data_IF_849740696028
#
_entry.id   IF_849740696028
#
_cell.length_a   1.000
_cell.length_b   1.000
_cell.length_c   1.000
_cell.angle_alpha   90.00
_cell.angle_beta   90.00
_cell.angle_gamma   90.00
#
_symmetry.space_group_name_H-M   'P 1'
#
loop_
_entity.id
_entity.type
_entity.pdbx_description
1 polymer ?
#
# COMPACT_ATOMS: atom_id res chain seq x y z
N UNK A 1 25.20 60.87 -40.42
CA UNK A 1 23.85 61.50 -39.89
C UNK A 1 24.41 61.46 -37.72
N UNK A 2 25.05 62.47 -37.09
CA UNK A 2 25.57 63.75 -37.55
C UNK A 2 24.51 64.62 -36.28
N UNK A 3 24.49 65.19 -35.66
CA UNK A 3 23.87 66.38 -34.69
C UNK A 3 24.03 66.43 -32.99
N UNK A 4 25.14 66.53 -32.11
CA UNK A 4 24.73 68.05 -31.44
C UNK A 4 24.14 68.14 -30.05
N UNK A 5 24.86 68.27 -29.14
CA UNK A 5 25.49 69.15 -28.27
C UNK A 5 25.66 68.88 -26.87
N UNK A 6 26.71 69.05 -25.88
CA UNK A 6 27.20 70.28 -24.92
C UNK A 6 26.17 71.10 -24.31
N UNK A 7 26.63 71.66 -23.08
CA UNK A 7 27.52 71.89 -22.32
C UNK A 7 27.45 71.61 -20.75
N UNK A 8 28.29 71.66 -19.90
CA UNK A 8 28.27 72.32 -18.03
C UNK A 8 27.47 73.80 -17.92
N UNK A 9 27.96 74.49 -16.92
CA UNK A 9 29.38 73.43 -15.66
C UNK A 9 28.52 74.00 -14.55
N UNK A 10 29.59 73.43 -13.44
CA UNK A 10 30.34 74.06 -11.96
C UNK A 10 29.64 74.85 -10.63
N UNK A 11 29.63 74.03 -9.58
CA UNK A 11 30.32 74.77 -8.62
C UNK A 11 29.02 76.16 -7.75
N UNK A 12 28.78 75.34 -6.15
CA UNK A 12 28.46 76.37 -5.44
C UNK A 12 28.49 75.33 -4.12
N UNK A 13 30.15 76.18 -3.37
CA UNK A 13 30.43 76.02 -2.12
C UNK A 13 29.43 77.45 -1.32
N UNK A 14 30.02 77.04 0.07
CA UNK A 14 29.08 77.75 1.06
C UNK A 14 28.00 77.08 2.31
N UNK A 15 28.63 76.85 2.97
CA UNK A 15 29.56 77.09 4.58
C UNK A 15 28.41 77.64 5.71
N UNK A 16 28.53 76.96 6.84
CA UNK A 16 28.37 77.28 8.43
C UNK A 16 27.32 77.48 8.93
N UNK A 17 27.18 77.35 10.31
CA UNK A 17 26.61 77.76 11.37
C UNK A 17 24.84 77.40 11.66
N UNK A 18 24.76 77.60 12.64
CA UNK A 18 25.20 77.59 14.23
C UNK A 18 23.79 77.49 15.22
N UNK A 19 23.77 76.90 15.99
CA UNK A 19 22.74 76.81 17.57
C UNK A 19 21.45 75.69 17.25
N UNK A 20 21.55 74.83 18.35
CA UNK A 20 21.17 75.18 19.83
C UNK A 20 20.06 74.85 19.84
N UNK A 21 19.76 73.94 21.69
CA UNK A 21 18.61 72.95 21.87
C UNK A 21 17.45 74.02 22.52
N UNK A 22 16.15 73.42 22.11
CA UNK A 22 14.99 73.69 23.31
C UNK A 22 14.33 72.61 23.48
N UNK A 23 14.11 71.65 24.36
CA UNK A 23 14.21 70.85 25.48
C UNK A 23 12.52 71.58 25.62
N UNK A 24 11.40 70.64 25.57
CA UNK A 24 9.64 71.41 26.03
C UNK A 24 9.18 69.70 26.13
N UNK A 25 9.76 68.90 27.56
CA UNK A 25 8.87 68.69 28.55
C UNK A 25 7.16 68.08 27.90
N UNK A 26 6.62 67.22 27.74
CA UNK A 26 6.43 66.06 28.50
C UNK A 26 4.69 65.55 28.26
N UNK A 27 4.36 64.59 28.81
CA UNK A 27 4.17 62.90 28.72
C UNK A 27 2.96 62.74 28.64
N UNK A 28 3.06 60.92 28.58
CA UNK A 28 2.33 60.00 28.42
C UNK A 28 1.59 59.64 27.33
N UNK A 29 1.63 58.33 26.79
CA UNK A 29 1.97 57.06 27.93
C UNK A 29 3.09 56.09 26.60
N UNK A 30 3.92 55.39 26.93
CA UNK A 30 4.32 54.37 26.37
C UNK A 30 5.29 52.97 27.21
N UNK A 31 4.86 52.24 27.33
CA UNK A 31 5.01 50.83 27.83
C UNK A 31 4.48 49.85 27.02
N UNK A 32 5.40 48.86 26.58
CA UNK A 32 6.18 48.25 27.18
C UNK A 32 7.38 48.19 25.60
N UNK A 33 8.95 48.56 25.74
CA UNK A 33 10.07 47.35 25.28
C UNK A 33 10.14 46.14 25.39
N UNK A 34 11.41 46.18 24.94
CA UNK A 34 12.08 45.79 23.68
C UNK A 34 12.98 44.59 23.02
N UNK A 35 13.68 45.15 22.31
CA UNK A 35 14.97 44.28 21.61
C UNK A 35 15.17 43.52 21.01
N UNK A 36 16.35 43.37 20.29
CA UNK A 36 16.56 42.78 19.40
C UNK A 36 17.52 41.65 19.51
N UNK A 37 17.80 40.54 18.50
CA UNK A 37 19.17 40.01 18.99
C UNK A 37 18.74 38.75 17.78
N UNK A 38 19.72 38.46 17.27
CA UNK A 38 20.72 37.79 15.84
C UNK A 38 20.43 36.21 15.44
N UNK A 39 20.24 35.85 14.38
CA UNK A 39 19.81 34.62 13.91
C UNK A 39 20.35 33.57 13.98
N UNK A 40 20.62 32.86 15.14
CA UNK A 40 20.90 31.42 15.44
C UNK A 40 20.43 30.70 14.14
N UNK A 41 21.45 30.23 14.04
CA UNK A 41 21.14 28.86 12.72
C UNK A 41 21.02 27.45 13.97
N UNK A 42 20.04 27.02 14.29
CA UNK A 42 19.85 26.17 15.03
C UNK A 42 20.11 24.89 14.19
N UNK A 43 21.04 23.89 13.64
CA UNK A 43 20.93 22.49 13.63
C UNK A 43 19.94 22.25 14.46
N UNK A 44 18.76 22.23 13.67
CA UNK A 44 18.18 20.83 14.03
C UNK A 44 18.15 19.39 13.74
N UNK A 45 18.73 18.75 14.57
CA UNK A 45 18.89 17.50 14.64
C UNK A 45 17.65 16.83 14.53
N UNK A 46 17.62 16.59 12.95
CA UNK A 46 16.31 15.66 12.45
C UNK A 46 16.04 14.59 13.37
N UNK A 47 15.57 13.92 13.96
CA UNK A 47 14.94 12.68 14.49
C UNK A 47 14.55 12.12 12.77
N UNK A 48 15.26 11.94 12.11
CA UNK A 48 14.96 10.80 11.08
C UNK A 48 13.47 9.83 11.29
N UNK A 49 12.80 10.23 10.97
CA UNK A 49 11.70 9.26 11.35
C UNK A 49 11.94 8.10 10.92
N UNK A 50 11.07 7.11 12.35
CA UNK A 50 11.75 5.74 11.98
C UNK A 50 11.76 5.03 11.02
N UNK A 51 12.94 4.79 10.41
CA UNK A 51 13.22 3.93 9.32
C UNK A 51 12.63 2.47 9.24
N UNK A 52 11.55 2.63 8.34
CA UNK A 52 10.56 1.17 8.35
C UNK A 52 11.47 0.01 8.24
N UNK A 53 11.53 -0.96 8.97
CA UNK A 53 12.29 -1.81 9.34
C UNK A 53 11.87 -2.81 8.60
N UNK A 54 12.45 -3.17 7.48
CA UNK A 54 12.12 -4.63 6.72
C UNK A 54 12.08 -5.68 7.27
N UNK A 55 11.30 -6.87 7.70
CA UNK A 55 11.16 -7.96 7.84
C UNK A 55 10.78 -8.90 6.86
N UNK A 56 11.40 -10.26 7.12
CA UNK A 56 11.19 -11.39 6.17
C UNK A 56 9.79 -12.12 7.02
N UNK A 57 8.86 -12.35 6.30
CA UNK A 57 8.16 -13.56 6.66
C UNK A 57 7.57 -14.49 6.22
N UNK A 58 8.60 -15.71 6.15
CA UNK A 58 8.61 -17.19 5.87
C UNK A 58 7.21 -17.47 6.17
N UNK A 59 6.50 -18.82 5.46
CA UNK A 59 5.69 -19.57 6.24
C UNK A 59 6.72 -20.74 6.86
N UNK A 60 5.53 -20.87 8.29
CA UNK A 60 6.41 -21.56 9.45
C UNK A 60 6.50 -23.06 8.64
N UNK A 61 5.45 -23.51 7.87
CA UNK A 61 5.55 -24.98 7.19
C UNK A 61 6.38 -25.05 5.95
N UNK A 62 7.62 -24.13 5.83
CA UNK A 62 8.88 -24.44 5.00
C UNK A 62 8.05 -24.42 4.00
N UNK A 63 6.76 -23.71 3.16
CA UNK A 63 6.25 -23.85 1.80
C UNK A 63 6.97 -23.09 0.91
N UNK A 64 7.40 -22.59 1.54
CA UNK A 64 9.02 -21.99 0.29
C UNK A 64 9.94 -22.96 0.09
N UNK A 65 10.25 -23.31 -1.14
CA UNK A 65 10.89 -24.14 -2.01
C UNK A 65 12.33 -23.65 -1.56
N UNK A 66 13.49 -24.53 -1.87
CA UNK A 66 15.14 -23.59 -1.97
C UNK A 66 14.91 -22.93 -3.50
N UNK A 67 16.03 -21.95 -3.36
CA UNK A 67 16.19 -21.53 -4.28
C UNK A 67 16.20 -22.03 -5.76
N UNK A 68 14.89 -21.61 -6.76
CA UNK A 68 15.58 -22.77 -8.12
C UNK A 68 14.08 -23.38 -7.91
N UNK A 69 13.05 -23.36 -7.59
CA UNK A 69 11.42 -23.75 -7.86
C UNK A 69 10.82 -21.99 -8.01
N UNK A 70 10.08 -21.93 -8.93
CA UNK A 70 8.94 -20.70 -9.16
C UNK A 70 8.23 -20.89 -8.40
N UNK A 71 7.86 -20.90 -7.04
CA UNK A 71 7.32 -21.12 -6.06
C UNK A 71 6.77 -19.65 -5.91
N UNK A 72 5.39 -18.99 -7.03
CA UNK A 72 4.77 -18.23 -6.81
C UNK A 72 4.53 -17.76 -5.08
N UNK A 73 5.37 -17.68 -4.12
CA UNK A 73 4.74 -17.28 -2.41
C UNK A 73 4.55 -15.54 -2.76
N UNK A 74 3.80 -15.15 -2.38
CA UNK A 74 3.16 -13.29 -2.83
C UNK A 74 2.94 -13.75 -4.11
N UNK A 75 1.59 -14.36 -4.62
CA UNK A 75 1.17 -13.96 -6.01
C UNK A 75 0.43 -12.91 -5.78
N UNK A 76 -0.31 -12.68 -4.15
CA UNK A 76 -1.28 -11.70 -4.04
C UNK A 76 -0.89 -11.35 -2.58
N UNK A 77 -1.33 -10.27 -2.04
CA UNK A 77 -1.07 -10.01 -0.62
C UNK A 77 -2.37 -9.01 -0.19
N UNK A 78 -2.81 -8.78 0.67
CA UNK A 78 -3.35 -7.86 1.36
C UNK A 78 -2.92 -7.70 2.82
N UNK A 79 -3.93 -6.35 3.16
CA UNK A 79 -3.38 -6.09 4.85
C UNK A 79 -4.87 -5.31 5.41
N UNK A 80 -5.38 -5.91 6.24
CA UNK A 80 -6.08 -5.72 7.27
C UNK A 80 -6.89 -6.20 8.46
N UNK A 81 -7.25 -5.32 9.07
CA UNK A 81 -6.82 -5.57 10.48
C UNK A 81 -5.48 -6.20 11.39
N UNK A 82 -4.75 -5.17 11.27
CA UNK A 82 -2.97 -5.64 11.10
C UNK A 82 -2.71 -6.70 11.29
N UNK A 83 -3.27 -7.62 10.52
CA UNK A 83 -2.56 -8.72 9.93
C UNK A 83 -2.27 -8.92 8.51
N UNK A 84 -1.72 -9.75 8.02
CA UNK A 84 -1.54 -9.85 6.34
C UNK A 84 -1.81 -11.22 5.91
N UNK A 85 -1.85 -10.79 5.00
CA UNK A 85 -2.51 -12.06 4.44
C UNK A 85 -1.62 -12.44 3.15
N UNK A 86 -1.08 -13.52 2.59
CA UNK A 86 -0.31 -13.31 1.67
C UNK A 86 -0.81 -15.05 0.69
N UNK A 87 -1.35 -14.83 -0.39
CA UNK A 87 -1.54 -15.94 -1.94
C UNK A 87 -0.15 -16.68 -2.04
N UNK A 88 -0.40 -17.87 -2.07
CA UNK A 88 0.61 -18.85 -3.23
C UNK A 88 -0.47 -19.69 -3.48
N UNK A 89 -0.42 -19.69 -4.62
CA UNK A 89 -1.21 -20.48 -5.77
C UNK A 89 -0.84 -21.94 -5.80
N UNK A 90 0.64 -22.54 -5.80
CA UNK A 90 1.27 -23.98 -5.29
C UNK A 90 1.19 -24.16 -6.48
N UNK A 91 1.19 -23.40 -8.02
CA UNK A 91 2.26 -23.53 -9.33
C UNK A 91 2.13 -22.77 -10.13
N UNK A 92 3.13 -21.91 -10.42
CA UNK A 92 3.04 -21.29 -11.88
C UNK A 92 3.07 -22.31 -13.11
N UNK A 93 2.44 -22.93 -13.85
CA UNK A 93 2.85 -23.31 -14.89
C UNK A 93 3.71 -23.10 -16.47
N UNK A 94 4.40 -22.29 -15.88
CA UNK A 94 5.18 -21.80 -16.74
C UNK A 94 6.24 -23.01 -17.44
N UNK A 95 6.48 -23.77 -16.91
CA UNK A 95 7.04 -25.09 -17.04
C UNK A 95 6.60 -26.07 -16.54
N UNK A 96 7.08 -27.72 -17.24
CA UNK A 96 6.91 -28.65 -17.26
C UNK A 96 8.11 -29.08 -15.88
N UNK A 97 7.52 -28.86 -15.13
CA UNK A 97 7.68 -29.36 -13.50
C UNK A 97 6.80 -30.03 -12.95
N UNK A 98 7.33 -30.96 -12.04
CA UNK A 98 5.96 -31.78 -10.71
C UNK A 98 5.09 -30.50 -9.99
N UNK A 99 3.71 -31.09 -10.61
CA UNK A 99 2.63 -30.84 -9.97
C UNK A 99 3.02 -31.78 -8.44
N UNK A 100 1.64 -30.87 -7.75
CA UNK A 100 1.94 -31.54 -6.47
C UNK A 100 1.89 -30.55 -4.70
N UNK A 101 2.15 -29.64 -5.29
CA UNK A 101 1.77 -28.68 -3.87
C UNK A 101 0.57 -27.54 -4.05
N UNK A 102 -0.52 -28.20 -3.12
CA UNK A 102 -1.98 -26.86 -3.08
C UNK A 102 -1.65 -25.81 -2.69
N UNK A 103 -2.69 -24.99 -3.32
CA UNK A 103 -2.47 -23.59 -2.96
C UNK A 103 -2.70 -23.36 -1.46
N UNK A 104 -2.49 -22.12 -1.02
CA UNK A 104 -2.75 -21.76 0.07
C UNK A 104 -3.12 -19.96 0.48
N UNK A 105 -3.47 -19.96 1.70
CA UNK A 105 -3.21 -18.22 2.13
C UNK A 105 -2.63 -18.23 3.72
N UNK A 106 -1.61 -17.62 3.58
CA UNK A 106 -0.78 -17.61 5.10
C UNK A 106 -1.37 -16.18 5.75
N UNK A 107 -1.51 -16.17 6.94
CA UNK A 107 -1.66 -15.15 7.47
C UNK A 107 -0.42 -14.74 8.79
N UNK A 108 -0.39 -13.63 8.86
CA UNK A 108 0.59 -13.05 9.55
C UNK A 108 0.53 -11.80 10.40
N UNK A 109 0.56 -12.51 11.69
CA UNK A 109 0.28 -10.98 12.89
C UNK A 109 1.29 -10.68 13.61
N UNK A 110 1.35 -9.76 13.93
CA UNK A 110 2.01 -9.13 14.91
C UNK A 110 2.00 -9.22 16.62
N UNK A 111 3.49 -9.43 16.96
CA UNK A 111 3.70 -9.43 18.39
C UNK A 111 5.15 -9.01 18.56
N UNK A 112 4.77 -7.89 19.47
CA UNK A 112 5.85 -7.10 19.94
C UNK A 112 6.37 -6.31 18.14
N UNK A 113 7.08 -6.68 17.68
CA UNK A 113 8.12 -5.99 16.59
C UNK A 113 7.81 -6.71 15.30
N UNK A 114 7.70 -8.22 16.11
CA UNK A 114 8.35 -9.29 15.27
C UNK A 114 6.71 -9.32 14.49
N UNK A 115 6.55 -9.49 13.06
CA UNK A 115 6.17 -10.49 12.37
C UNK A 115 5.79 -12.31 12.33
N UNK A 116 4.87 -13.06 12.80
CA UNK A 116 4.80 -14.36 12.95
C UNK A 116 3.88 -15.15 12.35
N UNK A 117 3.72 -16.13 11.14
CA UNK A 117 2.32 -16.63 11.01
C UNK A 117 1.35 -17.13 11.98
N UNK A 118 0.15 -16.99 12.17
CA UNK A 118 -0.56 -16.78 13.07
C UNK A 118 -1.82 -18.26 12.30
N UNK A 119 -2.14 -17.94 11.28
CA UNK A 119 -3.07 -19.20 10.50
C UNK A 119 -2.36 -19.53 8.94
N UNK A 120 -2.15 -20.32 8.81
CA UNK A 120 -2.72 -21.18 7.20
C UNK A 120 -4.00 -21.83 6.81
N UNK A 121 -4.12 -20.94 5.32
CA UNK A 121 -5.64 -21.44 4.82
C UNK A 121 -5.47 -22.22 3.83
N UNK A 122 -6.01 -23.46 3.85
CA UNK A 122 -6.28 -24.47 2.50
C UNK A 122 -8.05 -24.99 2.38
N UNK A 123 -8.80 -24.81 1.83
CA UNK A 123 -10.21 -25.50 1.72
C UNK A 123 -9.78 -27.12 1.65
N UNK A 124 -10.71 -28.04 2.19
CA UNK A 124 -11.18 -29.35 2.00
C UNK A 124 -11.10 -29.47 0.85
N UNK A 125 -10.08 -30.25 0.45
CA UNK A 125 -10.71 -31.09 -0.87
C UNK A 125 -10.21 -29.88 -2.10
N UNK A 126 -9.49 -29.00 -1.91
CA UNK A 126 -8.25 -27.88 -2.95
C UNK A 126 -8.03 -29.01 -3.81
N UNK A 127 -7.50 -29.83 -4.42
CA UNK A 127 -7.22 -30.29 -5.56
C UNK A 127 -5.53 -29.67 -5.57
N UNK A 128 -4.13 -30.10 -5.61
CA UNK A 128 -3.03 -29.49 -6.32
C UNK A 128 -3.33 -28.73 -7.56
N UNK A 129 -3.01 -27.62 -8.57
CA UNK A 129 -2.68 -27.12 -9.50
C UNK A 129 -4.25 -26.44 -9.08
N UNK A 130 -4.74 -25.58 -8.13
CA UNK A 130 -5.88 -24.79 -8.22
C UNK A 130 -6.00 -23.75 -8.72
N UNK A 131 -4.37 -23.47 -8.49
CA UNK A 131 -3.98 -21.86 -8.29
C UNK A 131 -4.60 -21.10 -7.14
N UNK A 132 -5.28 -22.08 -5.55
CA UNK A 132 -5.61 -21.48 -4.88
C UNK A 132 -4.70 -20.08 -4.28
N UNK A 133 -5.35 -18.89 -3.90
CA UNK A 133 -4.64 -17.62 -3.50
C UNK A 133 -4.01 -17.08 -4.70
N UNK A 134 -4.34 -17.03 -5.98
CA UNK A 134 -4.26 -16.13 -6.92
C UNK A 134 -4.57 -15.03 -6.83
N UNK A 135 -6.27 -15.20 -6.28
CA UNK A 135 -6.82 -13.44 -6.08
C UNK A 135 -7.30 -13.67 -4.16
N UNK A 136 -6.74 -12.59 -3.69
CA UNK A 136 -7.06 -12.45 -2.46
C UNK A 136 -7.70 -11.02 -2.36
N UNK A 137 -8.61 -10.80 -1.06
CA UNK A 137 -9.29 -9.81 -0.76
C UNK A 137 -9.46 -10.00 -0.11
N UNK A 138 -9.85 -8.93 1.62
CA UNK A 138 -10.52 -8.98 2.94
C UNK A 138 -11.00 -7.96 3.28
N UNK A 139 -12.10 -7.78 4.10
CA UNK A 139 -12.54 -6.88 4.33
C UNK A 139 -13.72 -7.12 5.81
N UNK A 140 -13.56 -6.48 6.76
CA UNK A 140 -14.06 -7.08 7.54
C UNK A 140 -14.17 -8.65 8.27
N UNK A 141 -15.25 -9.28 8.69
CA UNK A 141 -14.89 -10.69 8.60
C UNK A 141 -15.31 -11.60 7.74
N UNK A 142 -14.69 -10.85 6.49
CA UNK A 142 -15.45 -11.53 5.16
C UNK A 142 -13.64 -11.82 4.20
N UNK A 143 -13.18 -12.87 3.86
CA UNK A 143 -12.05 -13.06 3.17
C UNK A 143 -12.07 -13.84 1.80
N UNK A 144 -12.24 -13.25 0.72
CA UNK A 144 -12.28 -13.89 -0.11
C UNK A 144 -10.62 -14.28 -1.13
N UNK A 145 -11.00 -15.85 -1.59
CA UNK A 145 -10.02 -16.55 -2.13
C UNK A 145 -9.89 -16.52 -3.52
N UNK A 146 -9.65 -16.37 -4.64
CA UNK A 146 -9.30 -17.05 -6.23
C UNK A 146 -8.81 -18.22 -5.95
N UNK A 147 -9.21 -19.16 -7.17
CA UNK A 147 -8.98 -20.43 -7.57
C UNK A 147 -9.04 -20.84 -8.97
N UNK A 148 -8.03 -19.74 -9.63
CA UNK A 148 -8.70 -19.60 -11.43
C UNK A 148 -8.11 -21.23 -11.90
N UNK A 149 -7.88 -22.14 -11.61
CA UNK A 149 -7.77 -23.21 -12.39
C UNK A 149 -8.54 -24.66 -11.68
N UNK A 150 -9.18 -24.58 -10.62
CA UNK A 150 -10.14 -24.96 -10.50
C UNK A 150 -11.38 -25.12 -11.56
N UNK A 151 -11.66 -26.22 -12.28
CA UNK A 151 -12.03 -26.41 -13.14
C UNK A 151 -12.41 -25.03 -14.19
N UNK A 152 -13.51 -24.46 -14.51
CA UNK A 152 -13.23 -23.36 -14.84
C UNK A 152 -13.09 -21.65 -14.61
N UNK A 153 -12.40 -21.89 -13.05
CA UNK A 153 -12.16 -21.25 -11.89
C UNK A 153 -13.59 -21.33 -11.00
N UNK A 154 -12.79 -21.01 -9.65
CA UNK A 154 -13.56 -20.86 -8.51
C UNK A 154 -13.16 -19.64 -7.65
N UNK A 155 -14.21 -19.28 -6.63
CA UNK A 155 -14.09 -18.42 -5.52
C UNK A 155 -14.42 -18.75 -4.10
N UNK A 156 -13.27 -18.70 -3.23
CA UNK A 156 -13.75 -19.41 -1.90
C UNK A 156 -14.14 -18.27 -0.89
N UNK A 157 -15.16 -18.52 0.03
CA UNK A 157 -15.12 -17.56 0.89
C UNK A 157 -15.41 -18.13 2.28
N UNK A 158 -14.41 -17.36 3.04
CA UNK A 158 -13.91 -17.42 4.48
C UNK A 158 -14.43 -16.33 5.28
N UNK A 159 -15.54 -16.86 6.62
CA UNK A 159 -15.96 -15.96 7.19
C UNK A 159 -14.89 -15.68 8.52
N UNK A 160 -14.91 -14.65 9.36
CA UNK A 160 -13.65 -14.84 10.47
C UNK A 160 -15.22 -15.00 12.06
N UNK A 161 -14.61 -15.59 12.87
CA UNK A 161 -15.46 -15.91 13.99
C UNK A 161 -14.19 -15.75 15.36
N UNK A 162 -14.88 -16.39 16.45
CA UNK A 162 -13.93 -16.08 17.70
C UNK A 162 -12.95 -17.21 17.82
N UNK A 163 -13.22 -18.28 16.88
CA UNK A 163 -12.26 -19.39 16.45
C UNK A 163 -11.10 -19.38 15.45
N UNK A 164 -11.19 -18.46 14.51
CA UNK A 164 -10.45 -17.67 13.53
C UNK A 164 -10.97 -17.44 12.07
N UNK A 165 -11.02 -18.18 10.85
CA UNK A 165 -11.24 -17.92 9.76
C UNK A 165 -11.88 -18.97 9.71
N UNK A 166 -12.83 -19.58 9.13
CA UNK A 166 -14.07 -20.78 8.60
C UNK A 166 -14.33 -21.03 7.02
N UNK A 167 -13.92 -21.66 6.68
CA UNK A 167 -14.76 -21.60 5.21
C UNK A 167 -16.10 -21.69 5.09
N UNK A 168 -16.95 -20.58 4.34
CA UNK A 168 -18.33 -20.73 4.21
C UNK A 168 -18.99 -21.00 2.74
N UNK A 169 -17.85 -20.70 2.18
CA UNK A 169 -18.84 -21.37 0.74
C UNK A 169 -17.79 -20.88 -0.83
N UNK A 170 -18.17 -22.06 -1.71
CA UNK A 170 -17.03 -22.30 -3.12
C UNK A 170 -18.14 -21.64 -4.35
N UNK A 171 -18.25 -20.51 -4.68
CA UNK A 171 -18.76 -19.70 -5.63
C UNK A 171 -18.50 -20.30 -7.00
N UNK A 172 -19.20 -20.56 -8.20
CA UNK A 172 -18.73 -20.94 -9.71
C UNK A 172 -19.70 -19.77 -10.08
N UNK A 173 -19.49 -19.70 -11.00
CA UNK A 173 -19.90 -18.67 -12.43
C UNK A 173 -20.40 -19.65 -13.58
N UNK A 174 -21.54 -19.83 -13.68
CA UNK A 174 -22.18 -20.57 -15.15
C UNK A 174 -21.74 -19.92 -16.29
N UNK A 175 -21.30 -18.52 -16.77
CA UNK A 175 -21.08 -18.02 -17.53
C UNK A 175 -19.46 -18.34 -17.87
N UNK A 176 -18.45 -19.04 -16.99
CA UNK A 176 -17.07 -19.61 -17.09
C UNK A 176 -17.34 -20.55 -17.50
N UNK A 177 -17.09 -20.81 -18.86
CA UNK A 177 -16.32 -22.02 -19.71
C UNK A 177 -14.85 -22.26 -19.18
N UNK A 178 -14.70 -23.78 -19.94
CA UNK A 178 -13.07 -23.88 -19.66
C UNK A 178 -12.05 -22.71 -19.81
N UNK A 179 -11.39 -22.72 -19.17
CA UNK A 179 -10.32 -21.59 -19.74
C UNK A 179 -10.63 -19.89 -19.11
N UNK A 180 -11.44 -20.09 -18.76
CA UNK A 180 -12.29 -18.66 -18.63
C UNK A 180 -11.99 -18.14 -17.03
N UNK A 181 -10.90 -18.68 -16.47
CA UNK A 181 -10.11 -18.30 -14.95
C UNK A 181 -11.16 -17.49 -13.83
N UNK A 182 -12.18 -17.98 -13.69
CA UNK A 182 -12.88 -17.08 -12.71
C UNK A 182 -12.31 -17.49 -11.39
N UNK A 183 -11.97 -16.31 -10.67
CA UNK A 183 -11.64 -15.86 -9.12
C UNK A 183 -9.87 -15.84 -9.83
N UNK A 184 -9.63 -15.20 -10.95
CA UNK A 184 -8.44 -14.88 -11.36
C UNK A 184 -8.08 -13.31 -10.27
N UNK A 185 -9.26 -12.33 -10.65
CA UNK A 185 -9.01 -11.35 -9.84
C UNK A 185 -9.90 -11.17 -8.79
N UNK A 186 -10.10 -10.77 -7.43
CA UNK A 186 -11.68 -11.03 -6.74
C UNK A 186 -10.78 -9.62 -5.88
N UNK A 187 -12.36 -9.03 -5.09
CA UNK A 187 -12.36 -7.77 -4.77
C UNK A 187 -13.48 -7.91 -4.01
N UNK A 188 -13.33 -7.43 -2.50
CA UNK A 188 -14.72 -6.98 -1.39
C UNK A 188 -14.76 -5.82 -0.48
N UNK A 189 -15.91 -5.69 -0.49
CA UNK A 189 -16.24 -4.63 0.57
C UNK A 189 -16.83 -4.92 1.83
N UNK A 190 -16.78 -6.62 2.23
CA UNK A 190 -17.34 -7.24 3.67
C UNK A 190 -18.60 -7.33 3.36
N UNK A 191 -19.66 -7.06 2.15
CA UNK A 191 -20.73 -7.56 2.14
C UNK A 191 -20.83 -7.86 0.47
N UNK A 192 -20.08 -7.58 -0.63
CA UNK A 192 -20.11 -7.46 -1.57
C UNK A 192 -19.05 -8.14 -2.41
N UNK A 193 -18.96 -8.92 -2.95
CA UNK A 193 -17.21 -9.50 -3.49
C UNK A 193 -18.11 -9.45 -5.44
N UNK A 194 -16.48 -8.84 -5.88
CA UNK A 194 -16.76 -9.03 -7.23
C UNK A 194 -15.22 -10.09 -7.53
N UNK A 195 -15.70 -10.90 -8.43
CA UNK A 195 -15.04 -11.76 -9.14
C UNK A 195 -14.65 -11.97 -11.07
N UNK A 196 -13.27 -11.83 -11.07
CA UNK A 196 -13.01 -11.64 -12.65
C UNK A 196 -13.16 -12.68 -13.46
N UNK A 197 -12.83 -13.34 -14.67
CA UNK A 197 -12.83 -14.26 -15.40
C UNK A 197 -12.16 -13.86 -16.77
N UNK A 198 -11.16 -13.69 -16.57
CA UNK A 198 -10.75 -12.79 -17.98
C UNK A 198 -10.76 -13.46 -19.14
N UNK A 199 -10.64 -14.98 -19.45
CA UNK A 199 -11.24 -16.05 -20.16
C UNK A 199 -12.08 -16.44 -20.73
N UNK A 200 -13.42 -15.45 -20.25
CA UNK A 200 -14.93 -15.62 -20.53
C UNK A 200 -14.99 -15.37 -21.68
N UNK A 201 -16.32 -16.00 -22.48
CA UNK A 201 -16.85 -15.14 -22.98
C UNK A 201 -15.87 -15.49 -24.32
N UNK A 202 -15.20 -16.53 -24.62
CA UNK A 202 -14.20 -15.95 -25.83
C UNK A 202 -13.19 -15.41 -25.49
N UNK A 203 -12.69 -15.54 -24.71
CA UNK A 203 -10.91 -13.98 -24.21
C UNK A 203 -12.01 -12.56 -24.09
N UNK A 204 -13.17 -12.61 -23.98
CA UNK A 204 -13.42 -11.06 -23.72
C UNK A 204 -13.37 -10.59 -22.40
N UNK A 205 -13.02 -11.75 -21.71
CA UNK A 205 -13.60 -11.53 -20.18
C UNK A 205 -14.66 -10.97 -19.77
N UNK A 206 -14.91 -11.88 -18.27
CA UNK A 206 -16.08 -10.88 -17.35
C UNK A 206 -15.72 -10.24 -16.07
N UNK A 207 -16.72 -9.74 -14.98
CA UNK A 207 -16.09 -9.42 -13.78
C UNK A 207 -18.08 -9.93 -12.93
N UNK A 208 -17.27 -10.52 -12.03
CA UNK A 208 -19.41 -10.92 -11.70
C UNK A 208 -19.34 -10.59 -9.89
N UNK A 209 -20.67 -9.74 -10.21
CA UNK A 209 -20.66 -9.56 -8.83
C UNK A 209 -21.47 -10.26 -7.97
N UNK A 210 -21.52 -10.44 -6.45
CA UNK A 210 -22.27 -10.97 -5.66
C UNK A 210 -22.67 -10.18 -4.66
N UNK A 211 -23.61 -10.00 -4.45
CA UNK A 211 -24.34 -9.27 -3.55
C UNK A 211 -25.33 -10.31 -2.19
N UNK A 212 -24.54 -10.17 -0.86
CA UNK A 212 -25.40 -10.59 -0.27
C UNK A 212 -26.21 -10.17 0.81
#
# INVERSE_FOLDING_TARGET
MARHGAAGPLLGHVDARQETPRQDRDPMKSRLLPFAAPIALAMALATAPDTAAAQSMPPKDGSIPAVGALSAFSASVTVADGRIFVGRPGGLEIFPMPSGRQGGVHVFGRSGDEWTEVASLSPEGVQSETAFGAGLDVAGDLLVVGAPMDGAGAVYVYRRDADGWTFDERLTWDGAGAGARFGQAVATNGEDLIAGAPGAQSGRGAAVLYSR
#
